data_IF_893716671351
#
_entry.id   IF_893716671351
#
_cell.length_a   1.000
_cell.length_b   1.000
_cell.length_c   1.000
_cell.angle_alpha   90.00
_cell.angle_beta   90.00
_cell.angle_gamma   90.00
#
_symmetry.space_group_name_H-M   'P 1'
#
loop_
_entity.id
_entity.type
_entity.pdbx_description
1 polymer ?
#
# COMPACT_ATOMS: atom_id res chain seq x y z
N UNK A 1 -9.77 33.82 -29.90
CA UNK A 1 -10.55 32.25 -30.11
C UNK A 1 -10.32 31.78 -28.77
N UNK A 2 -11.54 31.60 -28.11
CA UNK A 2 -11.23 30.64 -26.63
C UNK A 2 -11.10 28.91 -27.12
N UNK A 3 -10.34 28.43 -26.63
CA UNK A 3 -9.82 27.04 -26.48
C UNK A 3 -11.80 26.38 -26.43
N UNK A 4 -12.28 25.43 -27.21
CA UNK A 4 -13.06 24.62 -27.48
C UNK A 4 -12.75 23.80 -25.99
N UNK A 5 -13.88 23.24 -25.07
CA UNK A 5 -13.93 22.25 -24.29
C UNK A 5 -13.25 21.24 -24.85
N UNK A 6 -13.69 21.14 -25.92
CA UNK A 6 -13.46 19.35 -27.02
C UNK A 6 -11.83 19.25 -26.84
N UNK A 7 -11.33 20.70 -27.15
CA UNK A 7 -9.70 20.75 -27.38
C UNK A 7 -8.58 21.31 -26.30
N UNK A 8 -9.93 21.12 -25.15
CA UNK A 8 -9.01 21.14 -23.77
C UNK A 8 -9.46 19.91 -23.03
N UNK A 9 -9.71 18.99 -23.74
CA UNK A 9 -10.00 17.72 -22.96
C UNK A 9 -9.15 16.83 -24.03
N UNK A 10 -8.66 16.93 -25.38
CA UNK A 10 -7.49 16.22 -26.18
C UNK A 10 -6.72 17.00 -25.43
N UNK A 11 -6.08 17.88 -25.25
CA UNK A 11 -4.84 18.32 -24.71
C UNK A 11 -4.53 17.17 -23.57
N UNK A 12 -5.27 17.60 -22.36
CA UNK A 12 -5.92 16.56 -21.06
C UNK A 12 -5.12 15.30 -21.20
N UNK A 13 -5.97 14.41 -22.43
CA UNK A 13 -5.56 13.13 -22.61
C UNK A 13 -4.15 12.85 -22.86
N UNK A 14 -3.77 14.33 -23.60
CA UNK A 14 -2.43 14.13 -24.48
C UNK A 14 -1.10 13.72 -23.43
N UNK A 15 -1.52 15.14 -23.01
CA UNK A 15 -0.65 15.41 -21.40
C UNK A 15 -0.91 13.91 -20.00
N UNK A 16 -1.44 13.59 -19.89
CA UNK A 16 -1.73 12.26 -19.01
C UNK A 16 -0.79 11.35 -19.61
N UNK A 17 -0.88 11.11 -21.33
CA UNK A 17 -0.29 9.89 -21.49
C UNK A 17 1.60 10.26 -21.48
N UNK A 18 1.74 11.76 -22.22
CA UNK A 18 3.23 12.22 -21.63
C UNK A 18 3.37 11.39 -20.08
N UNK A 19 2.75 12.18 -18.92
CA UNK A 19 2.60 11.92 -18.02
C UNK A 19 3.73 10.48 -17.27
N UNK A 20 2.20 9.53 -18.19
CA UNK A 20 2.52 8.23 -17.82
C UNK A 20 3.81 7.48 -18.82
N UNK A 21 3.95 8.17 -19.61
CA UNK A 21 5.50 7.89 -20.89
C UNK A 21 6.56 7.98 -18.97
N UNK A 22 6.82 8.97 -18.95
CA UNK A 22 7.49 9.78 -18.24
C UNK A 22 8.04 8.65 -16.85
N UNK A 23 6.55 8.61 -16.42
CA UNK A 23 6.98 7.74 -14.94
C UNK A 23 7.13 6.51 -15.50
N UNK A 24 6.39 5.88 -16.64
CA UNK A 24 7.39 4.15 -16.74
C UNK A 24 9.09 4.41 -16.82
N UNK A 25 9.51 5.56 -17.32
CA UNK A 25 10.75 5.80 -17.55
C UNK A 25 11.16 5.75 -16.53
N UNK A 26 11.07 6.52 -15.58
CA UNK A 26 11.75 6.77 -14.30
C UNK A 26 11.28 5.52 -13.63
N UNK A 27 10.33 4.71 -13.36
CA UNK A 27 10.10 3.57 -12.51
C UNK A 27 11.12 2.29 -13.10
N UNK A 28 11.44 2.49 -14.77
CA UNK A 28 12.41 1.50 -15.50
C UNK A 28 13.68 1.66 -14.89
N UNK A 29 13.92 2.95 -14.60
CA UNK A 29 15.63 3.07 -13.68
C UNK A 29 15.57 2.97 -12.55
N UNK A 30 14.17 3.23 -11.82
CA UNK A 30 14.60 2.79 -10.40
C UNK A 30 14.58 1.49 -10.02
N UNK A 31 13.37 0.79 -10.64
CA UNK A 31 13.92 -0.94 -11.09
C UNK A 31 14.84 -1.65 -11.31
N UNK A 32 15.88 -1.02 -12.37
CA UNK A 32 17.28 -1.41 -12.15
C UNK A 32 17.99 -1.52 -11.26
N UNK A 33 17.79 -0.48 -10.76
CA UNK A 33 18.78 0.07 -9.56
C UNK A 33 18.43 -0.68 -8.11
N UNK A 34 16.87 -1.38 -7.75
CA UNK A 34 16.46 -2.13 -7.28
C UNK A 34 17.27 -3.39 -7.27
N UNK A 35 17.23 -3.81 -8.70
CA UNK A 35 17.47 -5.24 -9.21
C UNK A 35 18.76 -5.49 -9.06
N UNK A 36 20.04 -3.92 -9.17
CA UNK A 36 21.31 -3.99 -8.84
C UNK A 36 21.73 -4.59 -7.09
N UNK A 37 20.95 -3.73 -6.39
CA UNK A 37 20.98 -3.66 -5.00
C UNK A 37 20.40 -4.72 -4.32
N UNK A 38 19.75 -5.39 -5.11
CA UNK A 38 19.51 -7.09 -4.75
C UNK A 38 20.13 -7.80 -5.02
N UNK A 39 21.02 -8.07 -6.23
CA UNK A 39 21.78 -8.86 -6.50
C UNK A 39 23.03 -8.45 -5.71
N UNK A 40 23.65 -7.06 -5.14
CA UNK A 40 25.15 -7.36 -4.67
C UNK A 40 24.66 -7.32 -3.32
N UNK A 41 23.72 -7.22 -2.59
CA UNK A 41 23.13 -7.17 -0.96
C UNK A 41 22.35 -8.63 -1.23
N UNK A 42 22.39 -9.36 -1.87
CA UNK A 42 21.37 -10.47 -1.57
C UNK A 42 20.12 -10.17 -0.71
N UNK A 43 19.67 -9.25 -1.05
CA UNK A 43 18.61 -8.52 -0.45
C UNK A 43 17.35 -9.57 -1.03
N UNK A 44 16.80 -10.03 -0.12
CA UNK A 44 15.16 -10.71 -0.30
C UNK A 44 13.74 -9.93 -0.55
N UNK A 45 12.38 -10.42 -0.57
CA UNK A 45 11.82 -9.78 -0.33
C UNK A 45 11.24 -9.35 0.69
N UNK A 46 11.45 -10.06 1.50
CA UNK A 46 11.45 -9.87 3.38
C UNK A 46 12.45 -8.87 3.87
N UNK A 47 13.14 -8.46 3.35
CA UNK A 47 13.70 -7.31 3.66
C UNK A 47 13.37 -5.92 2.82
N UNK A 48 12.91 -6.06 1.61
CA UNK A 48 12.28 -4.86 1.04
C UNK A 48 10.71 -4.69 0.97
N UNK A 49 10.52 -5.32 1.89
CA UNK A 49 8.39 -5.54 2.18
C UNK A 49 8.71 -5.51 3.87
N UNK A 50 8.59 -4.77 4.39
CA UNK A 50 8.20 -4.20 5.90
C UNK A 50 7.24 -5.42 6.13
N UNK A 51 7.10 -6.60 6.76
CA UNK A 51 6.15 -7.79 7.46
C UNK A 51 4.66 -6.60 7.84
N UNK A 52 3.82 -6.00 7.22
CA UNK A 52 2.84 -5.77 6.99
C UNK A 52 1.85 -7.32 6.68
N UNK A 53 2.50 -7.98 6.05
CA UNK A 53 1.96 -9.42 5.39
C UNK A 53 2.08 -10.58 5.11
N UNK A 54 3.49 -10.73 6.16
CA UNK A 54 4.54 -11.91 6.50
C UNK A 54 4.26 -12.46 7.58
N UNK A 55 2.62 -12.03 8.52
CA UNK A 55 2.22 -12.83 9.60
C UNK A 55 1.76 -14.40 8.66
N UNK A 56 2.49 -14.73 7.57
CA UNK A 56 2.11 -16.60 7.71
C UNK A 56 3.72 -16.69 7.29
N UNK A 57 4.27 -17.49 7.83
CA UNK A 57 5.84 -18.60 7.40
C UNK A 57 5.89 -18.98 9.10
N UNK A 58 5.01 -20.27 9.38
CA UNK A 58 6.36 -20.88 10.06
C UNK A 58 7.36 -21.23 9.14
N UNK A 59 9.00 -21.60 9.21
CA UNK A 59 9.55 -22.38 8.32
C UNK A 59 9.77 -23.66 8.43
N UNK A 60 9.72 -24.41 7.22
CA UNK A 60 9.80 -25.87 6.98
C UNK A 60 11.67 -25.87 6.96
N UNK A 61 12.20 -25.87 8.07
CA UNK A 61 13.58 -26.35 7.81
C UNK A 61 13.81 -27.29 8.13
N UNK A 62 14.17 -28.34 7.11
CA UNK A 62 14.37 -29.60 6.84
C UNK A 62 14.65 -30.51 7.83
N UNK A 63 14.11 -31.53 8.45
CA UNK A 63 14.72 -32.77 8.63
C UNK A 63 14.23 -33.91 8.30
N UNK A 64 14.46 -34.70 7.62
CA UNK A 64 14.64 -35.86 7.28
C UNK A 64 14.43 -36.85 8.50
N UNK A 65 13.50 -37.73 8.78
CA UNK A 65 13.51 -39.00 9.20
C UNK A 65 12.16 -39.66 9.35
N UNK A 66 12.09 -40.98 8.74
CA UNK A 66 11.20 -41.68 8.94
C UNK A 66 9.61 -41.63 9.68
N UNK A 67 8.54 -42.45 9.70
CA UNK A 67 7.58 -43.09 10.08
C UNK A 67 6.60 -42.63 11.42
N UNK A 68 5.27 -43.21 10.56
CA UNK A 68 4.04 -43.33 11.56
C UNK A 68 2.62 -42.28 11.41
N UNK A 69 1.93 -42.39 10.65
CA UNK A 69 0.21 -42.25 11.15
C UNK A 69 -0.37 -41.42 11.03
N UNK A 70 -1.64 -41.14 10.66
CA UNK A 70 -2.30 -39.90 11.29
C UNK A 70 -3.82 -40.15 11.45
N UNK A 71 -3.73 -39.35 12.96
CA UNK A 71 -5.41 -39.25 13.63
C UNK A 71 -5.63 -37.74 14.54
N UNK A 72 -6.32 -37.34 14.17
CA UNK A 72 -7.52 -36.67 15.09
C UNK A 72 -6.76 -35.30 15.75
N UNK A 73 -7.62 -34.23 15.83
CA UNK A 73 -7.90 -33.60 17.13
C UNK A 73 -8.17 -31.99 17.12
N UNK A 74 -9.31 -31.24 16.88
CA UNK A 74 -9.83 -30.13 16.84
C UNK A 74 -9.55 -29.27 17.03
N UNK A 75 -10.55 -28.58 15.94
CA UNK A 75 -10.82 -27.31 16.25
C UNK A 75 -11.91 -27.03 16.87
N UNK A 76 -11.45 -25.79 18.08
CA UNK A 76 -12.08 -24.93 19.10
C UNK A 76 -11.92 -23.40 18.89
N UNK A 77 -13.07 -22.62 18.99
CA UNK A 77 -13.25 -21.44 18.01
C UNK A 77 -12.65 -20.10 19.33
N UNK A 78 -12.56 -18.80 18.89
CA UNK A 78 -12.83 -17.61 19.39
C UNK A 78 -11.96 -16.97 20.19
N UNK A 79 -11.27 -16.13 19.69
CA UNK A 79 -11.36 -14.72 21.13
C UNK A 79 -11.09 -13.75 20.06
N UNK A 80 -12.09 -12.60 20.35
CA UNK A 80 -12.25 -11.07 19.46
C UNK A 80 -10.95 -10.04 20.55
N UNK A 81 -10.29 -10.02 19.90
CA UNK A 81 -9.13 -8.69 20.51
C UNK A 81 -9.89 -7.44 20.52
N UNK A 82 -10.01 -6.50 21.71
CA UNK A 82 -10.34 -5.64 21.69
C UNK A 82 -10.51 -4.77 20.59
N UNK A 83 -11.58 -4.03 20.76
CA UNK A 83 -11.18 -2.48 19.90
C UNK A 83 -9.90 -1.37 20.52
N UNK A 84 -8.76 -1.43 20.33
CA UNK A 84 -8.26 -0.31 21.06
C UNK A 84 -9.04 1.41 19.93
N UNK A 85 -9.32 2.35 21.17
CA UNK A 85 -10.41 3.46 20.61
C UNK A 85 -9.23 4.32 20.07
N UNK A 86 -9.44 3.59 18.68
CA UNK A 86 -8.45 4.29 17.26
C UNK A 86 -8.95 6.12 17.43
N UNK A 87 -7.91 6.41 17.58
CA UNK A 87 -7.77 8.02 17.86
C UNK A 87 -7.87 8.78 16.82
N UNK A 88 -9.24 9.49 16.30
CA UNK A 88 -9.67 9.92 14.91
C UNK A 88 -8.29 11.36 14.77
N UNK A 89 -7.62 10.56 14.15
CA UNK A 89 -6.36 12.15 13.93
C UNK A 89 -6.96 12.95 12.63
N UNK A 90 -7.47 12.49 12.16
CA UNK A 90 -7.91 13.68 11.08
C UNK A 90 -9.51 13.03 10.78
N UNK A 91 -9.74 14.65 10.16
CA UNK A 91 -11.65 14.33 10.08
C UNK A 91 -11.62 15.53 8.57
N UNK A 92 -12.26 15.37 7.90
CA UNK A 92 -13.00 16.39 6.58
C UNK A 92 -14.30 17.63 7.10
N UNK A 93 -14.41 18.38 6.19
CA UNK A 93 -16.04 19.30 6.81
C UNK A 93 -16.92 18.07 6.05
N UNK A 94 -17.21 17.61 5.51
CA UNK A 94 -18.02 16.17 5.35
C UNK A 94 -18.25 15.38 6.55
N UNK A 95 -17.94 15.21 7.44
CA UNK A 95 -17.70 14.48 8.47
C UNK A 95 -17.39 12.98 8.14
N UNK A 96 -16.45 12.66 7.60
CA UNK A 96 -15.45 11.44 7.13
C UNK A 96 -14.24 12.00 8.17
N UNK A 97 -13.57 10.64 9.09
CA UNK A 97 -12.71 10.52 10.30
C UNK A 97 -11.93 9.18 9.37
N UNK A 98 -10.28 9.83 9.82
CA UNK A 98 -9.41 8.61 9.62
C UNK A 98 -8.60 8.63 10.43
N UNK A 99 -7.64 7.81 11.07
CA UNK A 99 -7.28 7.32 12.44
C UNK A 99 -5.59 7.63 12.31
N UNK A 100 -5.54 8.03 11.13
CA UNK A 100 -3.58 8.08 10.46
C UNK A 100 -3.42 6.44 10.51
N UNK A 101 -4.28 5.53 10.60
CA UNK A 101 -3.54 3.72 10.70
C UNK A 101 -4.00 2.99 9.06
N UNK A 102 -3.45 2.53 8.09
CA UNK A 102 -4.49 1.56 7.35
C UNK A 102 -4.57 2.29 6.02
N UNK A 103 -5.20 2.09 5.17
CA UNK A 103 -5.11 2.54 3.38
C UNK A 103 -5.89 4.10 3.83
N UNK A 104 -4.58 4.74 3.26
CA UNK A 104 -4.98 6.38 3.09
C UNK A 104 -6.59 6.67 2.15
N UNK A 105 -8.09 7.14 2.83
CA UNK A 105 -9.34 7.21 2.12
C UNK A 105 -9.26 8.12 1.36
N UNK A 106 -9.83 8.01 0.15
CA UNK A 106 -9.69 9.10 -0.77
C UNK A 106 -10.50 10.25 -0.66
N UNK A 107 -11.20 10.30 0.70
CA UNK A 107 -11.48 12.04 0.54
C UNK A 107 -10.09 12.64 1.20
N UNK A 108 -9.17 11.84 1.65
CA UNK A 108 -8.13 12.45 2.75
C UNK A 108 -6.87 12.71 1.28
N UNK A 109 -7.10 11.47 0.20
CA UNK A 109 -6.02 12.10 -0.64
C UNK A 109 -6.71 13.60 -1.67
N UNK A 110 -8.23 13.31 -1.82
CA UNK A 110 -8.52 13.91 -2.38
C UNK A 110 -8.48 15.82 -1.75
N UNK A 111 -8.24 15.66 -0.28
CA UNK A 111 -7.90 17.03 0.43
C UNK A 111 -6.51 17.39 0.22
N UNK A 112 -5.72 16.38 0.37
CA UNK A 112 -4.36 16.90 -0.28
C UNK A 112 -3.84 16.95 -1.65
N UNK A 113 -4.67 16.79 -2.73
CA UNK A 113 -4.96 17.08 -3.99
C UNK A 113 -5.43 18.27 -4.08
N UNK A 114 -6.03 19.23 -3.44
CA UNK A 114 -7.26 20.08 -3.31
C UNK A 114 -6.25 21.47 -2.79
N UNK A 115 -4.98 20.64 -2.51
CA UNK A 115 -4.22 21.84 -2.06
C UNK A 115 -4.38 22.21 -0.04
N UNK A 116 -5.04 21.01 0.41
CA UNK A 116 -5.18 21.21 2.12
C UNK A 116 -4.59 20.55 2.70
N UNK A 117 -3.80 20.51 3.83
CA UNK A 117 -2.29 20.28 3.99
C UNK A 117 -3.19 19.08 5.13
N UNK A 118 -2.64 18.02 5.55
CA UNK A 118 -2.64 17.06 6.06
C UNK A 118 -2.79 17.38 7.78
N UNK A 119 -1.66 18.55 8.04
CA UNK A 119 -2.22 19.83 8.93
C UNK A 119 -3.85 19.84 9.68
N UNK A 120 -4.29 20.59 8.35
CA UNK A 120 -5.40 20.78 8.47
C UNK A 120 -6.84 20.11 8.26
N UNK A 121 -6.49 18.79 8.43
CA UNK A 121 -7.62 17.82 8.38
C UNK A 121 -7.11 17.27 9.85
N UNK A 122 -6.36 17.67 10.57
CA UNK A 122 -6.14 16.80 11.74
C UNK A 122 -7.19 17.63 13.08
N UNK A 123 -7.14 16.50 13.48
CA UNK A 123 -8.44 16.82 14.81
C UNK A 123 -7.16 16.11 15.95
#
# INVERSE_FOLDING_TARGET
MAKSLAQVNAQIAKLQREADALKAKEVAGVVSRIKEAIAIYSLTSADLFDDAVAAVKPAARQKRTVAAAPVVGKKAPKAAAKKAESQIKYRDEAGHTWTGHGKRPNWFKAAIEAGKKPEDLAV
#
